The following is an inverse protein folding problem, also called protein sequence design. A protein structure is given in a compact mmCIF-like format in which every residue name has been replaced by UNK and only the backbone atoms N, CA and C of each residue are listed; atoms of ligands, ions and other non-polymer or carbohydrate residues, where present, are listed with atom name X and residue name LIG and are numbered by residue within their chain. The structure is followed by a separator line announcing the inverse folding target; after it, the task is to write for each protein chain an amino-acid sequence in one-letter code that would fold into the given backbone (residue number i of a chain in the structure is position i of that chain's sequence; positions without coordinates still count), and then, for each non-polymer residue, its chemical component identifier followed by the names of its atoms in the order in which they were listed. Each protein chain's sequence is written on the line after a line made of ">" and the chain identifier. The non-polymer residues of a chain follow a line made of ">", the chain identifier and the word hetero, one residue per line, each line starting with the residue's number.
data_IF_962852656391
#
_entry.id   IF_962852656391
#
_cell.length_a   1.000
_cell.length_b   1.000
_cell.length_c   1.000
_cell.angle_alpha   90.00
_cell.angle_beta   90.00
_cell.angle_gamma   90.00
#
_symmetry.space_group_name_H-M   'P 1'
#
loop_
_entity.id
_entity.type
_entity.pdbx_description
1 polymer ?
#
# COMPACT_ATOMS: atom_id res chain seq x y z
N UNK A 1 34.24 25.18 -34.56
CA UNK A 1 35.72 25.02 -35.63
C UNK A 1 35.63 23.37 -34.46
N UNK A 2 35.52 22.50 -36.08
CA UNK A 2 36.25 20.76 -35.66
C UNK A 2 37.66 20.62 -35.58
N UNK A 3 38.05 21.13 -34.74
CA UNK A 3 39.78 20.50 -34.45
C UNK A 3 39.60 19.05 -34.30
N UNK A 4 40.32 18.46 -34.76
CA UNK A 4 41.19 17.35 -34.62
C UNK A 4 41.51 17.08 -33.19
N UNK A 5 41.62 15.82 -32.42
CA UNK A 5 42.52 15.41 -31.53
C UNK A 5 44.06 15.88 -31.49
N UNK A 6 44.66 15.69 -32.79
CA UNK A 6 45.70 15.87 -33.50
C UNK A 6 46.16 16.98 -33.52
N UNK A 7 45.18 17.74 -34.29
CA UNK A 7 45.30 19.83 -34.05
C UNK A 7 45.21 20.46 -32.61
N UNK A 8 44.75 19.77 -31.88
CA UNK A 8 44.53 20.00 -30.47
C UNK A 8 45.77 19.94 -29.85
N UNK A 9 46.35 18.43 -29.99
CA UNK A 9 47.36 18.42 -29.20
C UNK A 9 48.64 19.03 -29.98
N UNK A 10 49.07 19.33 -31.16
CA UNK A 10 49.68 20.06 -31.66
C UNK A 10 49.79 21.40 -31.27
N UNK A 11 48.32 22.12 -31.01
CA UNK A 11 48.38 23.74 -30.51
C UNK A 11 48.89 23.65 -29.14
N UNK A 12 48.55 22.88 -28.32
CA UNK A 12 48.59 22.63 -27.01
C UNK A 12 50.65 22.45 -26.72
N UNK A 13 50.79 21.43 -27.91
CA UNK A 13 52.25 21.31 -27.84
C UNK A 13 53.12 22.35 -28.27
N UNK A 14 52.84 23.43 -29.06
CA UNK A 14 53.36 24.75 -30.12
C UNK A 14 52.93 25.72 -29.19
N UNK A 15 51.90 25.77 -28.33
CA UNK A 15 52.14 27.37 -26.96
C UNK A 15 52.91 27.16 -25.64
N UNK A 16 53.83 27.59 -25.66
CA UNK A 16 54.12 28.13 -24.75
C UNK A 16 53.17 28.51 -23.14
N UNK A 17 51.48 28.11 -23.72
CA UNK A 17 50.92 28.33 -22.96
C UNK A 17 50.82 27.69 -21.51
N UNK A 18 50.92 28.67 -20.39
CA UNK A 18 50.69 28.04 -19.02
C UNK A 18 49.46 26.93 -19.07
N UNK A 19 49.77 25.89 -18.02
CA UNK A 19 49.02 24.60 -17.79
C UNK A 19 47.22 25.35 -17.76
N UNK A 20 47.24 26.43 -17.20
CA UNK A 20 45.56 27.03 -17.20
C UNK A 20 45.00 27.13 -18.47
N UNK A 21 45.37 27.27 -19.41
CA UNK A 21 44.78 27.53 -21.13
C UNK A 21 44.61 25.96 -21.26
N UNK A 22 45.47 25.13 -20.94
CA UNK A 22 45.32 23.54 -21.16
C UNK A 22 43.95 23.08 -20.60
N UNK A 23 43.62 23.51 -19.13
CA UNK A 23 42.95 23.19 -17.87
C UNK A 23 41.76 23.82 -18.82
N UNK A 24 41.72 24.96 -19.41
CA UNK A 24 40.25 25.51 -19.80
C UNK A 24 39.64 24.75 -20.97
N UNK A 25 40.54 24.65 -22.32
CA UNK A 25 40.29 23.79 -22.93
C UNK A 25 39.92 22.39 -22.76
N UNK A 26 40.39 21.49 -22.31
CA UNK A 26 39.88 20.11 -21.63
C UNK A 26 38.82 20.52 -21.27
N UNK A 27 38.22 21.43 -19.84
CA UNK A 27 37.29 21.67 -19.19
C UNK A 27 35.97 22.19 -20.43
N UNK A 28 36.46 22.83 -21.17
CA UNK A 28 35.32 23.30 -22.52
C UNK A 28 34.93 22.13 -23.19
N UNK A 29 36.17 20.83 -23.76
CA UNK A 29 35.60 19.66 -23.98
C UNK A 29 34.84 19.00 -23.67
N UNK A 30 34.88 18.74 -22.10
CA UNK A 30 33.85 17.59 -21.15
C UNK A 30 32.86 18.55 -20.50
N UNK A 31 33.11 19.72 -20.62
CA UNK A 31 31.66 20.26 -20.43
C UNK A 31 30.35 20.62 -21.83
N UNK A 32 31.19 20.05 -22.72
CA UNK A 32 30.42 20.34 -24.22
C UNK A 32 28.76 19.62 -23.88
N UNK A 33 29.46 18.38 -23.51
CA UNK A 33 28.00 17.51 -23.33
C UNK A 33 26.80 18.19 -22.95
N UNK A 34 27.27 19.00 -21.85
CA UNK A 34 26.17 19.50 -20.73
C UNK A 34 25.53 21.07 -21.45
N UNK A 35 25.44 21.65 -22.98
CA UNK A 35 25.27 22.32 -23.21
C UNK A 35 24.19 21.76 -24.81
N UNK A 36 24.11 20.09 -24.60
CA UNK A 36 23.15 19.59 -25.57
C UNK A 36 22.06 19.60 -24.89
N UNK A 37 20.92 20.02 -25.20
CA UNK A 37 19.44 19.86 -24.95
C UNK A 37 18.39 19.00 -25.32
N UNK A 38 18.70 17.02 -25.97
CA UNK A 38 17.81 16.89 -26.98
C UNK A 38 16.25 16.53 -25.97
N UNK A 39 16.24 16.41 -24.68
CA UNK A 39 15.17 16.59 -24.44
C UNK A 39 13.90 17.86 -24.65
N UNK A 40 14.44 19.17 -24.63
CA UNK A 40 13.64 20.17 -25.27
C UNK A 40 13.52 20.21 -26.42
N UNK A 41 14.20 19.84 -27.39
CA UNK A 41 13.97 19.42 -28.56
C UNK A 41 13.16 18.51 -29.01
N UNK A 42 12.77 17.16 -28.68
CA UNK A 42 11.96 16.19 -28.41
C UNK A 42 10.74 16.46 -27.92
N UNK A 43 10.20 18.00 -27.18
CA UNK A 43 9.10 18.40 -26.58
C UNK A 43 8.83 18.86 -27.46
N UNK A 44 9.64 19.92 -28.24
CA UNK A 44 9.43 21.11 -29.45
C UNK A 44 9.02 20.22 -30.60
N UNK A 45 9.68 19.36 -31.17
CA UNK A 45 9.15 18.12 -32.09
C UNK A 45 7.81 17.51 -32.05
N UNK A 46 7.69 16.99 -30.45
CA UNK A 46 6.26 16.49 -30.38
C UNK A 46 4.84 18.02 -30.27
N UNK A 47 5.05 18.88 -29.50
CA UNK A 47 4.51 20.06 -30.08
C UNK A 47 4.18 20.48 -31.48
N UNK A 48 5.31 20.78 -32.28
CA UNK A 48 5.16 21.30 -33.76
C UNK A 48 4.33 19.97 -34.59
N UNK A 49 4.71 19.06 -34.07
CA UNK A 49 3.86 17.30 -34.70
C UNK A 49 2.50 17.15 -34.33
N UNK A 50 1.93 17.92 -33.50
CA UNK A 50 0.46 18.01 -32.50
C UNK A 50 -0.01 19.27 -33.54
N UNK A 51 0.75 20.64 -33.74
CA UNK A 51 0.11 21.73 -34.38
C UNK A 51 -0.07 21.97 -35.69
N UNK A 52 1.14 21.69 -36.04
CA UNK A 52 1.24 21.55 -37.67
C UNK A 52 1.24 20.55 -38.38
N UNK A 53 1.68 19.08 -37.70
CA UNK A 53 1.57 17.88 -38.53
C UNK A 53 2.52 17.69 -38.75
N UNK A 54 3.27 15.67 -38.53
CA UNK A 54 4.37 15.52 -38.76
C UNK A 54 4.71 15.71 -39.71
N UNK A 55 4.23 15.84 -40.95
CA UNK A 55 4.92 16.22 -42.38
C UNK A 55 5.24 17.39 -42.34
N UNK A 56 4.71 18.71 -41.60
CA UNK A 56 4.92 19.74 -41.68
C UNK A 56 6.88 20.15 -42.00
N UNK A 57 7.35 21.27 -42.30
CA UNK A 57 8.43 21.61 -42.12
C UNK A 57 8.80 21.91 -41.13
N UNK A 58 8.01 22.43 -40.09
CA UNK A 58 8.72 22.84 -38.61
C UNK A 58 8.72 21.75 -37.91
N UNK A 59 8.15 20.41 -38.07
CA UNK A 59 8.25 19.58 -37.30
C UNK A 59 9.02 18.50 -37.47
N UNK A 60 9.42 18.42 -38.88
CA UNK A 60 10.50 17.99 -39.93
C UNK A 60 11.91 18.72 -39.08
N UNK A 61 11.98 20.09 -38.73
CA UNK A 61 13.03 20.38 -38.53
C UNK A 61 13.46 20.02 -37.27
N UNK A 62 12.33 19.98 -36.28
CA UNK A 62 12.67 19.63 -34.79
C UNK A 62 13.15 18.65 -34.63
N UNK A 63 12.43 17.76 -35.25
CA UNK A 63 12.54 16.15 -35.42
C UNK A 63 14.45 16.28 -35.92
N UNK A 64 15.12 16.59 -37.11
CA UNK A 64 16.48 16.85 -37.30
C UNK A 64 17.02 17.63 -36.22
N UNK A 65 16.81 18.45 -35.63
CA UNK A 65 17.47 19.06 -34.05
C UNK A 65 17.65 18.13 -32.86
N UNK A 66 16.59 17.55 -32.98
CA UNK A 66 16.43 16.63 -32.09
C UNK A 66 17.53 15.80 -31.55
N UNK A 67 17.15 14.53 -33.00
CA UNK A 67 18.30 13.59 -33.75
C UNK A 67 19.75 14.13 -33.64
N UNK A 68 19.99 14.92 -33.88
CA UNK A 68 21.39 15.55 -34.31
C UNK A 68 22.27 16.17 -32.67
N UNK A 69 21.35 16.42 -32.00
CA UNK A 69 21.52 17.31 -30.14
C UNK A 69 21.89 15.69 -29.85
N UNK A 70 20.93 14.70 -30.15
CA UNK A 70 21.12 13.40 -29.17
C UNK A 70 22.65 12.47 -29.44
N UNK A 71 22.90 13.10 -31.16
CA UNK A 71 24.72 12.73 -31.33
C UNK A 71 25.93 13.78 -30.83
N UNK A 72 24.75 15.31 -30.05
CA UNK A 72 26.13 16.13 -29.68
C UNK A 72 27.11 15.94 -28.84
N UNK A 73 27.04 14.86 -27.92
CA UNK A 73 28.04 14.46 -26.68
C UNK A 73 29.20 13.54 -27.52
N UNK A 74 28.87 13.08 -28.74
CA UNK A 74 29.51 12.39 -29.60
C UNK A 74 30.47 13.35 -30.54
N UNK A 75 29.74 14.04 -31.38
CA UNK A 75 29.99 14.83 -32.53
C UNK A 75 30.75 16.17 -32.32
N UNK A 76 30.39 16.78 -31.22
CA UNK A 76 30.88 17.83 -30.53
C UNK A 76 29.83 18.92 -31.38
N UNK A 77 28.32 18.64 -31.90
CA UNK A 77 27.78 19.41 -32.42
C UNK A 77 27.11 20.20 -31.51
N UNK A 78 26.56 21.49 -31.56
CA UNK A 78 25.39 22.15 -30.56
C UNK A 78 24.50 22.98 -31.46
N UNK A 79 23.43 22.82 -30.91
CA UNK A 79 22.53 24.09 -32.06
C UNK A 79 22.94 25.67 -31.42
N UNK A 80 22.58 26.31 -32.92
CA UNK A 80 23.26 27.90 -32.07
C UNK A 80 22.30 28.25 -31.41
N UNK A 81 23.13 29.47 -30.31
CA UNK A 81 22.55 29.90 -29.40
C UNK A 81 21.15 30.86 -29.96
N UNK A 82 21.10 31.82 -30.88
CA UNK A 82 20.30 32.08 -31.76
C UNK A 82 19.14 31.41 -31.83
N UNK A 83 19.07 30.22 -32.45
CA UNK A 83 18.44 29.57 -33.13
C UNK A 83 17.55 28.97 -31.52
N UNK A 84 18.62 27.98 -30.84
CA UNK A 84 18.19 27.95 -29.63
C UNK A 84 17.22 28.63 -28.77
N UNK A 85 17.33 29.94 -28.73
CA UNK A 85 16.12 30.56 -27.98
C UNK A 85 15.38 31.01 -28.23
N UNK A 86 15.17 31.40 -29.75
CA UNK A 86 14.16 31.82 -30.66
C UNK A 86 12.86 30.36 -30.53
N UNK A 87 13.46 29.28 -30.32
CA UNK A 87 12.78 27.85 -30.35
C UNK A 87 12.03 27.71 -29.16
N UNK A 88 12.97 28.15 -27.87
CA UNK A 88 12.36 28.16 -26.25
C UNK A 88 11.32 29.54 -26.39
N UNK A 89 11.92 30.53 -27.04
CA UNK A 89 10.62 31.88 -27.10
C UNK A 89 9.35 30.72 -27.81
N UNK A 90 9.31 30.47 -28.75
CA UNK A 90 8.58 29.31 -29.38
C UNK A 90 7.53 28.74 -28.63
N UNK A 91 8.47 27.66 -27.99
CA UNK A 91 7.58 26.42 -27.62
C UNK A 91 7.51 26.19 -25.92
N UNK A 92 8.41 26.92 -25.16
CA UNK A 92 8.78 26.66 -23.75
C UNK A 92 7.61 27.25 -23.55
N UNK A 93 6.56 27.92 -23.40
CA UNK A 93 5.21 28.66 -22.73
C UNK A 93 4.34 27.43 -22.99
N UNK A 94 4.43 26.41 -23.56
CA UNK A 94 2.91 25.33 -24.30
C UNK A 94 3.12 24.36 -23.44
N UNK A 95 4.68 24.03 -22.78
CA UNK A 95 4.52 22.58 -21.78
C UNK A 95 4.63 21.58 -22.55
N UNK A 96 4.41 20.65 -21.75
CA UNK A 96 4.24 19.10 -22.68
C UNK A 96 2.71 19.00 -23.79
N UNK A 97 2.59 17.79 -24.79
CA UNK A 97 1.28 17.86 -25.11
C UNK A 97 0.53 16.71 -24.04
N UNK A 98 -0.70 16.98 -24.22
CA UNK A 98 -1.62 16.12 -23.47
C UNK A 98 -1.95 14.77 -23.28
N UNK A 99 -1.18 14.00 -23.94
CA UNK A 99 -1.17 12.71 -23.89
C UNK A 99 0.25 12.37 -23.08
N UNK A 100 1.38 12.91 -23.58
CA UNK A 100 2.62 12.74 -22.46
C UNK A 100 2.50 13.65 -20.91
N UNK A 101 1.45 14.16 -21.18
CA UNK A 101 1.15 14.46 -19.24
C UNK A 101 0.78 13.31 -18.55
N UNK A 102 1.17 12.47 -17.53
CA UNK A 102 0.13 12.02 -16.43
C UNK A 102 -0.46 12.39 -16.40
N UNK A 103 -1.68 11.55 -15.65
CA UNK A 103 -3.10 11.94 -15.48
C UNK A 103 -2.95 12.65 -14.03
N UNK A 104 -4.21 13.57 -14.42
CA UNK A 104 -4.23 14.92 -13.02
C UNK A 104 -4.02 13.99 -11.27
N UNK A 105 -4.23 13.08 -11.63
CA UNK A 105 -4.26 12.35 -10.18
C UNK A 105 -3.27 11.45 -9.74
N UNK A 106 -2.13 11.86 -10.44
CA UNK A 106 -0.49 11.91 -10.10
C UNK A 106 0.39 12.75 -9.82
N UNK A 107 -0.52 13.85 -10.06
CA UNK A 107 0.37 15.26 -10.29
C UNK A 107 -0.34 16.29 -8.56
N UNK A 108 -0.49 16.00 -8.02
CA UNK A 108 -0.83 16.52 -6.27
C UNK A 108 -0.27 16.94 -5.66
N UNK A 109 1.34 16.31 -5.91
CA UNK A 109 2.56 16.87 -5.95
C UNK A 109 3.18 18.15 -6.00
N UNK A 110 2.45 18.77 -6.78
CA UNK A 110 2.98 20.18 -7.12
C UNK A 110 2.14 21.70 -6.80
N UNK A 111 2.74 21.80 -5.66
CA UNK A 111 1.36 22.96 -4.99
C UNK A 111 1.50 24.20 -5.91
N UNK A 112 2.31 24.66 -6.90
CA UNK A 112 2.10 25.17 -7.95
C UNK A 112 2.53 25.22 -9.38
N UNK A 113 0.89 24.56 -10.01
CA UNK A 113 0.97 24.18 -11.82
C UNK A 113 0.82 25.58 -12.33
N UNK A 114 2.15 26.18 -12.78
CA UNK A 114 2.31 26.98 -13.81
C UNK A 114 1.29 26.44 -14.78
N UNK A 115 0.07 27.01 -15.52
CA UNK A 115 -1.36 26.58 -16.35
C UNK A 115 -0.48 26.32 -17.82
N UNK A 116 0.08 25.78 -18.12
CA UNK A 116 0.98 25.62 -19.93
C UNK A 116 -0.42 26.04 -20.39
N UNK A 117 -0.04 26.89 -21.34
CA UNK A 117 -1.06 27.46 -22.51
C UNK A 117 -0.29 26.07 -23.18
N UNK A 118 -2.17 25.37 -24.05
CA UNK A 118 -1.89 24.87 -25.26
C UNK A 118 -1.06 25.82 -26.63
N UNK A 119 -0.69 24.57 -27.26
CA UNK A 119 -0.07 25.50 -28.78
C UNK A 119 -1.22 24.84 -30.18
N UNK A 120 -2.10 26.16 -30.40
CA UNK A 120 -2.96 25.78 -31.15
C UNK A 120 -2.75 25.22 -32.50
N UNK A 121 -3.92 23.91 -32.77
CA UNK A 121 -3.95 22.89 -33.98
C UNK A 121 -4.14 23.92 -35.18
N UNK A 122 -2.85 23.60 -36.42
CA UNK A 122 -3.42 24.23 -37.70
C UNK A 122 -3.93 23.53 -38.20
N UNK A 123 -3.56 22.10 -38.12
CA UNK A 123 -4.57 20.98 -38.66
C UNK A 123 -5.37 21.19 -38.58
N UNK A 124 -6.81 20.53 -39.44
CA UNK A 124 -7.97 19.98 -39.13
C UNK A 124 -7.92 18.49 -38.92
N UNK A 125 -8.97 17.82 -38.17
CA UNK A 125 -9.14 17.01 -37.60
C UNK A 125 -8.67 16.38 -36.34
N UNK A 126 -8.95 15.32 -35.73
CA UNK A 126 -8.46 14.86 -34.60
C UNK A 126 -7.01 14.21 -34.98
N UNK A 127 -6.07 14.59 -33.69
CA UNK A 127 -4.83 13.92 -33.15
C UNK A 127 -4.85 12.69 -32.43
N UNK A 128 -4.61 11.81 -33.45
CA UNK A 128 -4.01 10.19 -33.02
C UNK A 128 -4.10 10.30 -32.13
N UNK A 129 -3.30 10.75 -31.00
CA UNK A 129 -2.61 10.06 -29.67
C UNK A 129 -3.66 10.59 -28.77
N UNK A 130 -4.02 11.97 -28.90
CA UNK A 130 -5.32 12.84 -28.11
C UNK A 130 -6.55 11.92 -28.57
N UNK A 131 -7.26 11.27 -29.45
CA UNK A 131 -8.36 9.96 -29.57
C UNK A 131 -7.41 8.86 -28.34
N UNK A 132 -6.35 8.19 -29.02
CA UNK A 132 -6.41 6.90 -27.87
C UNK A 132 -6.05 7.06 -26.77
N UNK A 133 -5.73 8.27 -26.16
CA UNK A 133 -5.95 8.89 -24.70
C UNK A 133 -6.76 8.85 -24.18
N UNK A 134 -8.09 9.41 -24.65
CA UNK A 134 -9.12 9.63 -24.61
C UNK A 134 -10.20 7.87 -24.15
N UNK A 135 -9.97 7.30 -25.84
CA UNK A 135 -10.31 5.96 -25.97
C UNK A 135 -9.87 4.97 -24.51
N UNK A 136 -8.77 5.47 -24.59
CA UNK A 136 -7.90 4.04 -23.13
C UNK A 136 -8.66 4.90 -21.83
N UNK A 137 -8.85 5.90 -21.90
CA UNK A 137 -9.39 6.85 -20.28
C UNK A 137 -10.95 6.23 -20.74
N UNK A 138 -11.82 5.67 -21.29
CA UNK A 138 -13.08 5.28 -21.58
C UNK A 138 -12.96 4.09 -21.42
N UNK A 139 -12.06 3.01 -21.99
CA UNK A 139 -11.56 1.73 -21.60
C UNK A 139 -11.31 1.24 -20.21
N UNK A 140 -10.82 1.84 -19.59
CA UNK A 140 -9.88 2.44 -18.33
C UNK A 140 -11.39 1.75 -17.16
N UNK A 141 -12.49 3.01 -17.68
CA UNK A 141 -13.36 3.31 -16.88
C UNK A 141 -14.34 2.07 -16.49
N UNK A 142 -14.35 2.09 -17.85
CA UNK A 142 -16.01 0.58 -18.12
C UNK A 142 -14.85 -0.67 -17.51
N UNK A 143 -13.91 -0.69 -18.02
CA UNK A 143 -12.93 -2.15 -16.98
C UNK A 143 -12.99 -1.95 -15.30
N UNK A 144 -12.72 -0.39 -14.84
CA UNK A 144 -13.20 -0.39 -13.13
C UNK A 144 -14.36 -0.65 -12.88
N UNK A 145 -15.46 -0.18 -13.54
CA UNK A 145 -16.72 -0.38 -13.93
C UNK A 145 -16.88 -1.82 -13.69
N UNK A 146 -16.92 -2.40 -14.36
CA UNK A 146 -17.08 -4.09 -14.11
C UNK A 146 -16.41 -4.57 -12.78
N UNK A 147 -15.38 -4.05 -12.37
CA UNK A 147 -15.28 -4.58 -11.10
C UNK A 147 -15.62 -4.20 -10.17
N UNK A 148 -16.39 -2.87 -10.03
CA UNK A 148 -16.85 -2.74 -9.11
C UNK A 148 -18.52 -3.19 -8.97
N UNK A 149 -18.59 -3.53 -9.98
CA UNK A 149 -20.21 -4.40 -10.25
C UNK A 149 -20.02 -5.55 -10.05
N UNK A 150 -18.64 -6.57 -9.84
CA UNK A 150 -18.10 -7.95 -9.19
C UNK A 150 -17.66 -8.13 -8.45
N UNK A 151 -17.54 -6.47 -7.26
CA UNK A 151 -16.69 -7.12 -6.10
C UNK A 151 -18.07 -5.87 -5.13
N UNK A 152 -18.57 -5.27 -5.76
CA UNK A 152 -19.52 -4.43 -5.07
C UNK A 152 -20.92 -4.93 -4.03
N UNK A 153 -21.46 -4.54 -3.31
CA UNK A 153 -22.09 -4.79 -2.04
C UNK A 153 -23.06 -6.09 -2.12
N UNK A 154 -23.52 -6.44 -3.90
CA UNK A 154 -24.47 -6.93 -4.23
C UNK A 154 -24.22 -8.57 -4.61
N UNK A 155 -22.30 -8.87 -4.53
CA UNK A 155 -21.79 -9.13 -5.39
C UNK A 155 -21.60 -11.02 -4.22
N UNK A 156 -21.15 -9.99 -3.47
CA UNK A 156 -20.74 -11.03 -1.65
C UNK A 156 -21.63 -11.40 -0.74
N UNK A 157 -23.15 -11.36 -1.20
CA UNK A 157 -23.96 -11.19 -0.18
C UNK A 157 -24.14 -12.51 0.45
N UNK A 158 -23.64 -13.57 -0.09
CA UNK A 158 -24.12 -15.01 0.16
C UNK A 158 -22.97 -15.25 1.53
N UNK A 159 -21.96 -15.17 1.17
CA UNK A 159 -20.97 -15.85 2.41
C UNK A 159 -21.12 -14.97 3.49
N UNK A 160 -21.00 -13.50 3.56
CA UNK A 160 -21.60 -12.34 4.64
C UNK A 160 -22.49 -12.97 5.34
N UNK A 161 -23.83 -12.96 4.84
CA UNK A 161 -24.91 -13.57 5.25
C UNK A 161 -24.83 -15.30 6.37
N UNK A 162 -23.47 -15.94 5.72
CA UNK A 162 -23.30 -17.49 6.39
C UNK A 162 -22.44 -16.48 7.65
N UNK A 163 -21.38 -15.46 7.49
CA UNK A 163 -20.54 -14.96 8.11
C UNK A 163 -21.01 -14.23 9.60
N UNK A 164 -22.12 -13.43 9.26
CA UNK A 164 -23.35 -12.88 9.75
C UNK A 164 -24.10 -14.13 11.33
N UNK A 165 -24.15 -15.36 10.58
CA UNK A 165 -25.38 -16.00 10.98
C UNK A 165 -23.78 -16.83 11.85
N UNK A 166 -23.36 -16.81 12.12
CA UNK A 166 -21.86 -17.76 12.16
C UNK A 166 -21.78 -16.88 13.85
N UNK A 167 -21.73 -15.66 13.72
CA UNK A 167 -21.23 -14.71 14.85
C UNK A 167 -22.56 -14.55 15.94
N UNK A 168 -23.90 -14.28 14.95
CA UNK A 168 -24.81 -14.16 15.84
C UNK A 168 -25.06 -15.30 16.35
N UNK A 169 -24.94 -16.86 16.18
CA UNK A 169 -25.21 -17.67 16.96
C UNK A 169 -24.02 -17.65 17.93
N UNK A 170 -22.78 -17.52 18.06
CA UNK A 170 -21.94 -17.21 18.68
C UNK A 170 -22.30 -16.37 19.93
N UNK A 171 -22.60 -15.36 19.43
CA UNK A 171 -23.31 -14.17 20.52
C UNK A 171 -24.45 -14.69 21.26
N UNK A 172 -25.71 -15.60 21.14
CA UNK A 172 -26.34 -16.00 21.40
C UNK A 172 -25.84 -17.03 22.32
N UNK A 173 -24.90 -17.99 22.21
CA UNK A 173 -24.22 -19.16 22.66
C UNK A 173 -23.60 -18.27 23.66
N UNK A 174 -22.85 -16.96 24.08
CA UNK A 174 -22.19 -16.44 25.41
C UNK A 174 -23.62 -15.88 25.64
N UNK A 175 -24.49 -15.37 25.39
CA UNK A 175 -25.80 -14.85 26.12
C UNK A 175 -26.06 -15.89 27.17
N UNK A 176 -26.42 -16.96 26.43
CA UNK A 176 -27.18 -18.54 27.02
C UNK A 176 -26.10 -18.79 28.39
N UNK A 177 -25.45 -18.64 28.41
CA UNK A 177 -23.67 -18.68 29.89
C UNK A 177 -23.93 -17.45 30.39
N UNK A 178 -23.58 -15.85 29.88
CA UNK A 178 -23.81 -15.31 30.67
C UNK A 178 -24.60 -14.35 31.31
N UNK A 179 -26.28 -14.72 30.62
CA UNK A 179 -27.50 -14.09 31.51
C UNK A 179 -27.72 -14.58 32.87
N UNK A 180 -27.74 -16.19 32.84
CA UNK A 180 -27.96 -16.65 33.93
C UNK A 180 -27.33 -15.74 35.46
N UNK A 181 -25.99 -15.90 35.00
CA UNK A 181 -25.04 -15.26 36.47
C UNK A 181 -24.53 -13.90 36.42
N UNK A 182 -25.14 -12.79 35.16
CA UNK A 182 -24.83 -11.39 35.49
C UNK A 182 -25.00 -11.13 36.51
N UNK A 183 -26.16 -11.11 37.14
CA UNK A 183 -26.42 -10.30 38.39
C UNK A 183 -25.71 -10.83 39.27
N UNK A 184 -25.15 -12.11 39.64
CA UNK A 184 -24.49 -12.43 40.95
C UNK A 184 -23.18 -12.15 40.74
N UNK A 185 -22.54 -11.36 39.78
CA UNK A 185 -21.18 -11.30 39.67
C UNK A 185 -21.04 -9.50 40.15
N UNK A 186 -19.58 -9.16 40.38
CA UNK A 186 -18.84 -8.31 40.84
C UNK A 186 -19.20 -7.04 39.44
N UNK A 187 -19.49 -5.52 39.71
CA UNK A 187 -19.61 -5.13 38.15
C UNK A 187 -18.83 -4.58 37.75
N UNK A 188 -17.21 -5.28 37.96
CA UNK A 188 -16.60 -4.94 37.23
C UNK A 188 -16.01 -6.00 35.82
N UNK A 189 -16.44 -6.97 36.68
CA UNK A 189 -16.29 -8.51 35.89
C UNK A 189 -18.22 -8.18 34.86
N UNK A 190 -19.16 -7.60 35.09
CA UNK A 190 -20.33 -7.29 34.11
C UNK A 190 -19.28 -6.43 32.91
N UNK A 191 -18.55 -5.49 33.11
CA UNK A 191 -18.58 -4.52 32.42
C UNK A 191 -17.46 -5.25 31.41
N UNK A 192 -16.34 -6.15 31.90
CA UNK A 192 -15.21 -6.77 31.19
C UNK A 192 -16.47 -7.70 29.82
N UNK A 193 -17.26 -8.49 30.32
CA UNK A 193 -17.92 -9.36 30.02
C UNK A 193 -18.72 -8.52 29.03
N UNK A 194 -19.48 -7.80 29.08
CA UNK A 194 -20.20 -6.98 28.17
C UNK A 194 -19.27 -6.26 27.00
N UNK A 195 -17.97 -5.92 27.62
CA UNK A 195 -16.99 -5.24 26.54
C UNK A 195 -16.68 -5.72 25.36
N UNK A 196 -16.00 -7.57 26.17
CA UNK A 196 -15.90 -8.45 25.08
C UNK A 196 -16.92 -9.34 24.51
N UNK A 197 -18.26 -8.96 24.49
CA UNK A 197 -19.11 -9.84 23.74
C UNK A 197 -19.60 -8.38 22.80
N UNK A 198 -19.73 -7.44 23.08
CA UNK A 198 -20.32 -6.20 22.50
C UNK A 198 -19.68 -5.90 21.51
N UNK A 199 -18.05 -6.34 21.55
CA UNK A 199 -18.01 -5.75 19.84
C UNK A 199 -18.25 -6.93 18.66
N UNK A 200 -18.79 -7.52 19.03
CA UNK A 200 -19.54 -8.41 17.77
C UNK A 200 -20.69 -8.50 17.67
N UNK A 201 -21.56 -7.59 18.72
CA UNK A 201 -22.61 -7.50 18.68
C UNK A 201 -23.06 -5.97 18.03
N UNK A 202 -22.52 -5.37 17.90
CA UNK A 202 -22.69 -3.45 17.48
C UNK A 202 -21.88 -3.01 16.18
N UNK A 203 -20.69 -4.02 15.63
CA UNK A 203 -19.96 -3.89 15.01
C UNK A 203 -19.44 -4.50 13.70
N UNK A 204 -19.70 -5.83 13.47
CA UNK A 204 -19.15 -7.10 12.98
C UNK A 204 -20.15 -7.27 12.12
N UNK A 205 -21.20 -6.91 11.73
CA UNK A 205 -22.39 -7.08 11.22
C UNK A 205 -22.21 -7.28 9.51
N UNK A 206 -21.55 -6.46 9.06
CA UNK A 206 -21.34 -6.57 7.45
C UNK A 206 -20.42 -7.02 6.33
N UNK A 207 -19.25 -7.40 6.90
CA UNK A 207 -18.11 -7.60 6.00
C UNK A 207 -17.02 -8.22 5.93
N UNK A 208 -16.66 -9.16 7.13
CA UNK A 208 -15.69 -9.97 7.47
C UNK A 208 -15.62 -11.06 7.63
N UNK A 209 -14.62 -11.81 7.65
CA UNK A 209 -14.14 -13.40 7.58
C UNK A 209 -14.20 -13.62 8.80
N UNK A 210 -15.05 -14.88 9.72
CA UNK A 210 -15.56 -14.79 11.00
C UNK A 210 -13.85 -16.01 11.38
N UNK A 211 -13.44 -16.51 10.54
CA UNK A 211 -12.45 -17.24 10.52
C UNK A 211 -11.18 -16.94 11.96
N UNK A 212 -10.47 -15.81 10.98
CA UNK A 212 -9.59 -14.97 11.98
C UNK A 212 -10.01 -14.76 13.60
N UNK A 213 -11.26 -14.20 13.62
CA UNK A 213 -11.97 -14.13 15.32
C UNK A 213 -11.89 -15.52 16.16
N UNK A 214 -11.74 -16.35 15.31
CA UNK A 214 -12.33 -18.07 16.02
C UNK A 214 -11.71 -18.28 17.58
N UNK A 215 -10.26 -18.18 17.26
CA UNK A 215 -9.23 -18.27 18.74
C UNK A 215 -10.20 -17.55 19.29
N UNK A 216 -9.78 -16.18 19.34
CA UNK A 216 -10.16 -14.82 20.29
C UNK A 216 -11.62 -15.25 21.20
N UNK A 217 -12.84 -15.51 20.13
CA UNK A 217 -14.26 -15.84 20.18
C UNK A 217 -14.33 -17.28 21.43
N UNK A 218 -13.68 -18.55 21.16
CA UNK A 218 -13.26 -19.94 22.00
C UNK A 218 -13.01 -19.63 23.41
N UNK A 219 -11.83 -18.34 23.37
CA UNK A 219 -11.06 -18.13 24.63
C UNK A 219 -11.94 -17.59 25.44
N UNK A 220 -12.87 -16.50 25.38
CA UNK A 220 -13.44 -15.49 25.68
C UNK A 220 -14.92 -16.83 26.13
N UNK A 221 -15.31 -17.65 25.38
CA UNK A 221 -16.56 -18.60 25.42
C UNK A 221 -16.08 -19.09 26.56
N UNK A 222 -15.17 -20.20 26.70
CA UNK A 222 -14.05 -21.17 27.54
C UNK A 222 -14.26 -19.75 28.81
N UNK A 223 -13.28 -19.10 28.90
CA UNK A 223 -13.68 -17.85 30.27
C UNK A 223 -14.75 -18.08 31.08
N UNK A 224 -15.74 -17.78 30.35
CA UNK A 224 -17.46 -17.74 30.67
C UNK A 224 -17.92 -19.26 31.15
N UNK A 225 -17.54 -20.23 30.57
CA UNK A 225 -17.95 -21.49 30.71
C UNK A 225 -17.35 -22.09 32.11
N UNK A 226 -15.89 -20.90 32.62
CA UNK A 226 -15.08 -21.96 33.82
C UNK A 226 -15.98 -20.79 34.74
N UNK A 227 -16.29 -19.96 34.61
CA UNK A 227 -17.13 -18.99 35.52
C UNK A 227 -17.99 -19.58 36.15
N UNK A 228 -19.12 -20.02 35.49
CA UNK A 228 -20.27 -21.29 35.54
C UNK A 228 -19.78 -22.12 36.45
N UNK A 229 -18.88 -23.01 35.95
CA UNK A 229 -18.38 -24.28 36.69
C UNK A 229 -17.97 -24.14 37.90
N UNK A 230 -16.90 -22.84 37.96
CA UNK A 230 -16.07 -22.45 39.57
C UNK A 230 -17.31 -22.86 40.67
N UNK A 231 -17.19 -24.47 41.42
CA UNK A 231 -18.26 -24.16 42.50
C UNK A 231 -18.61 -22.74 43.38
N UNK A 232 -19.70 -22.66 43.25
CA UNK A 232 -20.43 -21.34 43.72
C UNK A 232 -19.37 -20.20 44.54
N UNK A 233 -19.15 -19.13 44.80
CA UNK A 233 -18.47 -18.02 45.06
C UNK A 233 -18.67 -18.19 46.81
N UNK A 234 -19.17 -19.12 47.09
CA UNK A 234 -19.33 -19.01 48.67
C UNK A 234 -18.50 -19.54 49.42
N UNK A 235 -17.26 -19.83 49.15
CA UNK A 235 -15.65 -19.92 49.66
C UNK A 235 -15.21 -18.77 50.93
N UNK A 236 -14.94 -19.05 51.73
CA UNK A 236 -14.26 -17.99 52.74
C UNK A 236 -13.29 -17.38 52.27
N UNK A 237 -13.18 -16.12 52.98
CA UNK A 237 -12.57 -14.73 52.34
C UNK A 237 -11.10 -15.00 52.19
N UNK A 238 -10.64 -15.89 51.87
CA UNK A 238 -9.07 -16.54 52.03
C UNK A 238 -8.58 -17.00 50.76
N UNK A 239 -9.37 -17.85 49.80
CA UNK A 239 -9.01 -18.36 48.93
C UNK A 239 -8.79 -16.98 47.75
N UNK A 240 -7.51 -17.47 46.95
CA UNK A 240 -7.14 -16.45 46.01
C UNK A 240 -7.43 -16.12 45.03
N UNK A 241 -7.69 -15.20 44.67
CA UNK A 241 -9.04 -14.60 43.13
C UNK A 241 -8.26 -16.25 41.91
N UNK A 242 -10.10 -16.60 41.54
CA UNK A 242 -10.40 -17.85 41.40
C UNK A 242 -9.26 -17.37 39.94
N UNK A 243 -8.53 -18.57 39.37
CA UNK A 243 -7.83 -18.78 38.26
C UNK A 243 -8.75 -18.17 37.27
N UNK A 244 -9.78 -18.50 37.08
CA UNK A 244 -10.80 -18.40 36.34
C UNK A 244 -11.32 -16.71 35.70
N UNK A 245 -11.18 -16.01 37.47
CA UNK A 245 -11.80 -14.08 37.54
C UNK A 245 -10.12 -13.77 36.24
N UNK A 246 -9.05 -14.34 36.80
CA UNK A 246 -7.73 -13.97 36.10
C UNK A 246 -7.43 -14.16 34.81
N UNK A 247 -8.42 -15.16 34.04
CA UNK A 247 -8.31 -15.51 33.02
C UNK A 247 -9.13 -14.80 32.01
N UNK A 248 -10.29 -13.96 32.70
CA UNK A 248 -11.00 -13.44 31.75
C UNK A 248 -10.32 -11.86 31.91
N UNK A 249 -9.75 -11.25 33.02
CA UNK A 249 -8.84 -9.96 33.67
C UNK A 249 -7.77 -10.09 32.24
N UNK A 250 -6.98 -11.32 32.47
CA UNK A 250 -5.90 -11.56 31.25
C UNK A 250 -6.42 -11.44 29.68
N UNK A 251 -7.48 -11.52 29.58
CA UNK A 251 -8.58 -11.72 28.16
C UNK A 251 -8.78 -9.65 27.62
N UNK A 252 -9.31 -9.14 29.26
CA UNK A 252 -9.74 -7.86 28.78
C UNK A 252 -8.19 -7.24 28.59
N UNK A 253 -7.02 -7.29 29.30
CA UNK A 253 -5.38 -6.56 29.04
C UNK A 253 -5.28 -6.51 27.68
N UNK A 254 -5.03 -8.09 27.08
CA UNK A 254 -5.08 -8.51 26.08
C UNK A 254 -6.08 -7.21 24.91
N UNK A 255 -7.27 -7.78 25.14
CA UNK A 255 -8.36 -6.53 24.38
C UNK A 255 -7.33 -5.13 24.36
N UNK A 256 -7.89 -4.50 25.68
CA UNK A 256 -7.44 -3.09 25.82
C UNK A 256 -5.93 -2.35 25.25
N UNK A 257 -4.43 -3.16 25.26
CA UNK A 257 -3.66 -3.23 24.86
C UNK A 257 -3.70 -3.23 23.29
N UNK A 258 -4.33 -4.16 22.57
CA UNK A 258 -4.52 -3.67 21.53
C UNK A 258 -5.37 -3.06 20.47
N UNK A 259 -6.51 -2.59 21.49
CA UNK A 259 -7.11 -1.13 21.07
C UNK A 259 -6.32 -0.05 21.27
N UNK A 260 -5.71 0.00 22.72
CA UNK A 260 -4.70 1.59 22.01
C UNK A 260 -3.42 1.17 21.49
N UNK A 261 -3.15 0.15 20.87
CA UNK A 261 -2.28 0.17 19.88
C UNK A 261 -3.48 0.15 18.42
N UNK A 262 -4.28 0.03 18.10
CA UNK A 262 -5.19 0.29 16.87
C UNK A 262 -5.01 1.73 16.76
N UNK A 263 -5.38 2.73 18.19
CA UNK A 263 -5.56 4.00 18.22
C UNK A 263 -4.25 4.66 17.66
N UNK A 264 -2.86 4.72 18.19
CA UNK A 264 -1.76 4.64 17.99
C UNK A 264 -1.76 4.55 16.89
N UNK A 265 -1.44 3.03 15.79
CA UNK A 265 -1.58 2.84 14.21
C UNK A 265 -2.66 3.81 13.52
N UNK A 266 -3.40 3.60 13.93
CA UNK A 266 -4.54 4.87 12.71
C UNK A 266 -3.90 6.42 13.30
N UNK A 267 -3.27 6.64 14.26
CA UNK A 267 -2.61 8.34 14.18
C UNK A 267 -1.50 8.02 13.90
N UNK A 268 -0.50 7.20 14.05
CA UNK A 268 1.07 6.92 12.50
C UNK A 268 0.42 7.15 11.53
N UNK A 269 -0.36 6.14 11.11
CA UNK A 269 -0.70 5.91 9.43
C UNK A 269 -1.01 7.11 8.50
N UNK A 270 -1.91 7.72 9.18
CA UNK A 270 -2.67 9.17 8.66
C UNK A 270 -1.27 9.91 8.35
N UNK A 271 -0.09 10.36 9.38
CA UNK A 271 0.96 11.08 9.44
C UNK A 271 2.07 10.28 8.30
N UNK A 272 1.83 8.96 8.15
CA UNK A 272 2.58 9.03 6.95
C UNK A 272 2.36 8.79 5.57
N UNK A 273 1.29 9.54 5.32
CA UNK A 273 1.06 9.35 3.44
C UNK A 273 1.70 10.19 3.21
N UNK A 274 2.34 10.91 3.62
CA UNK A 274 3.41 12.01 2.37
C UNK A 274 4.76 11.40 2.98
N UNK A 275 5.04 9.96 3.41
CA UNK A 275 6.67 9.52 3.58
C UNK A 275 6.54 8.72 2.10
N UNK A 276 8.03 8.32 1.70
CA UNK A 276 8.25 7.95 0.59
C UNK A 276 7.83 6.00 0.70
N UNK A 277 7.55 5.36 0.08
CA UNK A 277 7.52 4.14 0.11
C UNK A 277 8.32 3.02 1.41
N UNK A 278 9.70 3.07 1.05
CA UNK A 278 10.70 2.79 1.92
C UNK A 278 10.22 3.37 3.36
N UNK A 279 10.17 4.32 4.01
CA UNK A 279 10.14 5.07 4.86
C UNK A 279 8.74 4.54 5.64
N UNK A 280 7.49 4.59 4.91
CA UNK A 280 6.23 4.14 5.23
C UNK A 280 6.41 2.72 5.74
N UNK A 281 7.11 1.70 4.89
CA UNK A 281 7.28 0.21 5.17
C UNK A 281 8.41 -0.20 6.31
N UNK A 282 9.52 0.66 6.47
CA UNK A 282 10.25 0.66 8.01
C UNK A 282 9.47 0.97 8.98
N UNK A 283 8.16 1.96 9.08
CA UNK A 283 7.31 2.53 9.87
C UNK A 283 6.35 1.41 10.38
N UNK A 284 5.59 0.27 9.40
CA UNK A 284 4.99 -0.43 9.37
C UNK A 284 5.69 -1.96 9.88
N UNK A 285 6.87 -1.96 9.88
CA UNK A 285 7.72 -2.96 10.67
C UNK A 285 7.67 -2.66 11.78
N UNK A 286 7.96 -1.36 12.13
CA UNK A 286 8.60 -0.92 13.67
C UNK A 286 7.25 -1.25 14.32
N UNK A 287 5.86 -0.72 13.99
CA UNK A 287 4.48 -1.19 14.46
C UNK A 287 4.11 -2.06 14.49
N UNK A 288 4.58 -3.27 13.93
CA UNK A 288 4.30 -4.92 13.89
C UNK A 288 5.16 -5.36 15.31
N UNK A 289 6.70 -4.60 15.10
CA UNK A 289 7.37 -4.88 16.24
C UNK A 289 7.18 -4.48 17.52
N UNK A 290 6.57 -3.51 17.31
CA UNK A 290 5.74 -2.87 18.47
C UNK A 290 4.56 -3.79 19.25
N UNK A 291 4.01 -4.33 18.27
CA UNK A 291 2.75 -4.97 17.93
C UNK A 291 3.14 -6.29 19.09
N UNK A 292 3.54 -6.63 18.31
CA UNK A 292 4.90 -8.34 19.09
C UNK A 292 4.66 -8.15 20.61
N UNK A 293 5.54 -6.92 20.82
CA UNK A 293 5.74 -6.93 22.58
C UNK A 293 4.72 -6.76 23.37
N UNK A 294 3.37 -6.31 22.78
CA UNK A 294 2.15 -6.08 23.80
C UNK A 294 2.49 -7.46 24.47
N UNK A 295 2.16 -7.38 25.73
CA UNK A 295 1.56 -8.04 26.89
C UNK A 295 2.04 -9.81 26.21
N UNK A 296 4.05 -9.54 27.24
CA UNK A 296 4.31 -10.69 27.04
C UNK A 296 3.59 -11.85 27.60
N UNK A 297 4.25 -13.12 27.38
CA UNK A 297 3.40 -14.13 27.99
C UNK A 297 3.71 -14.33 29.33
N UNK A 298 5.34 -13.60 29.65
CA UNK A 298 4.69 -13.65 31.16
C UNK A 298 4.15 -12.78 32.21
N UNK A 299 3.32 -11.67 31.71
CA UNK A 299 2.52 -10.50 32.05
C UNK A 299 1.24 -11.25 32.49
N UNK A 300 0.68 -12.48 31.72
CA UNK A 300 -0.26 -12.77 31.79
C UNK A 300 -0.22 -14.13 33.18
N UNK A 301 -1.16 -13.62 33.65
CA UNK A 301 -0.84 -14.43 35.32
C UNK A 301 -1.69 -16.11 35.08
N UNK A 302 -2.50 -15.92 34.62
CA UNK A 302 -3.65 -17.37 34.19
C UNK A 302 -2.94 -17.76 32.94
N UNK A 303 -3.11 -16.76 31.59
CA UNK A 303 -2.95 -17.36 30.44
C UNK A 303 -1.24 -17.84 30.61
N UNK A 304 -0.69 -17.38 31.20
CA UNK A 304 1.11 -17.49 31.13
C UNK A 304 1.00 -18.82 31.50
N UNK A 305 0.15 -19.32 32.35
CA UNK A 305 -0.01 -20.36 32.86
C UNK A 305 -0.47 -21.63 32.12
N UNK A 306 -1.12 -22.02 31.07
CA UNK A 306 -1.60 -22.54 30.15
C UNK A 306 -1.06 -22.71 28.83
N UNK A 307 -0.68 -21.91 28.29
CA UNK A 307 -0.15 -21.43 26.97
C UNK A 307 1.09 -21.50 26.29
N UNK A 308 1.75 -21.83 25.44
CA UNK A 308 2.79 -21.46 25.00
C UNK A 308 2.86 -20.03 24.36
N UNK A 309 3.91 -19.25 24.27
CA UNK A 309 4.53 -18.03 23.51
C UNK A 309 3.47 -17.59 22.56
N UNK A 310 3.20 -18.86 21.19
CA UNK A 310 2.60 -18.76 20.02
C UNK A 310 1.54 -18.61 20.10
N UNK A 311 0.62 -19.05 21.36
CA UNK A 311 -0.87 -19.16 21.52
C UNK A 311 -1.27 -17.74 22.39
N UNK A 312 -0.18 -16.93 22.62
CA UNK A 312 -0.54 -15.56 23.00
C UNK A 312 -0.62 -14.90 21.77
N UNK A 313 0.36 -15.24 21.13
CA UNK A 313 0.50 -14.37 19.52
C UNK A 313 -0.86 -14.26 18.64
N UNK A 314 -1.54 -15.70 18.42
CA UNK A 314 -2.80 -15.97 18.15
C UNK A 314 -4.00 -15.30 18.45
N UNK A 315 -4.08 -15.43 20.03
CA UNK A 315 -4.91 -14.34 20.75
C UNK A 315 -4.73 -12.93 20.23
N UNK A 316 -4.09 -12.33 20.28
CA UNK A 316 -3.85 -11.00 19.89
C UNK A 316 -3.59 -10.82 18.56
N UNK A 317 -3.26 -11.58 17.68
CA UNK A 317 -3.84 -11.32 16.40
C UNK A 317 -4.87 -11.47 15.91
N UNK A 318 -6.16 -12.93 16.44
CA UNK A 318 -7.14 -13.12 16.45
C UNK A 318 -8.12 -11.85 16.95
N UNK A 319 -7.71 -10.93 18.06
CA UNK A 319 -8.43 -10.16 19.32
C UNK A 319 -8.17 -8.77 17.71
N UNK A 320 -7.13 -8.73 17.42
CA UNK A 320 -6.93 -6.89 16.25
C UNK A 320 -7.82 -7.30 15.86
N UNK A 321 -8.27 -8.17 14.93
CA UNK A 321 -8.92 -8.80 13.75
C UNK A 321 -10.70 -8.50 14.28
N UNK A 322 -10.54 -8.38 15.44
CA UNK A 322 -12.02 -8.75 16.05
C UNK A 322 -12.63 -6.72 16.58
N UNK A 323 -11.18 -6.46 17.07
CA UNK A 323 -11.32 -4.97 18.00
C UNK A 323 -11.74 -3.82 16.94
N UNK A 324 -11.83 -3.79 16.02
CA UNK A 324 -11.55 -2.87 14.76
C UNK A 324 -12.52 -2.16 14.52
N UNK A 325 -12.77 -0.72 14.44
CA UNK A 325 -14.14 -0.15 14.53
C UNK A 325 -14.68 -0.08 12.93
N UNK A 326 -15.76 -0.24 12.97
CA UNK A 326 -16.78 0.28 11.68
C UNK A 326 -16.28 1.27 10.42
N UNK A 327 -15.97 2.18 10.55
CA UNK A 327 -15.46 3.21 9.85
C UNK A 327 -14.95 3.23 9.13
N UNK A 328 -13.89 3.20 9.27
CA UNK A 328 -12.32 3.23 8.34
C UNK A 328 -11.08 2.64 8.28
N UNK A 329 -10.61 1.57 9.31
CA UNK A 329 -9.66 0.91 9.14
C UNK A 329 -9.12 -0.26 9.46
N UNK A 330 -9.48 -1.11 8.04
CA UNK A 330 -9.77 -3.20 8.13
C UNK A 330 -7.22 -3.09 7.89
N UNK A 331 -7.03 -2.42 7.74
CA UNK A 331 -5.50 -2.15 7.59
C UNK A 331 -4.65 -2.77 8.77
N UNK A 332 -5.48 -1.98 9.95
CA UNK A 332 -4.52 -2.35 11.08
C UNK A 332 -4.17 -3.59 11.19
N UNK A 333 -4.95 -5.05 11.50
CA UNK A 333 -4.43 -6.55 11.60
C UNK A 333 -3.74 -6.96 10.78
N UNK A 334 -3.70 -6.64 9.57
CA UNK A 334 -2.72 -6.95 8.39
C UNK A 334 -1.66 -6.28 8.33
N UNK A 335 -1.55 -5.10 8.86
CA UNK A 335 -0.31 -4.19 9.09
C UNK A 335 0.82 -4.92 10.41
N UNK A 336 0.16 -5.54 10.79
CA UNK A 336 0.76 -5.96 12.65
C UNK A 336 0.95 -7.54 12.41
N UNK A 337 -0.38 -7.80 12.11
CA UNK A 337 -0.28 -9.22 12.40
C UNK A 337 -1.07 -10.30 11.35
N UNK A 338 -0.65 -9.74 9.82
CA UNK A 338 -0.96 -10.69 9.12
C UNK A 338 -0.56 -12.22 8.51
N UNK A 339 0.49 -12.53 8.87
CA UNK A 339 1.64 -13.97 9.57
C UNK A 339 0.75 -14.74 10.18
N UNK A 340 0.61 -14.42 11.35
CA UNK A 340 -0.34 -14.99 12.28
C UNK A 340 -2.10 -15.07 11.31
N UNK A 341 -2.41 -14.33 11.23
CA UNK A 341 -3.94 -14.47 10.84
C UNK A 341 -4.20 -15.19 9.77
N UNK A 342 -2.89 -14.82 8.84
CA UNK A 342 -3.04 -16.05 7.75
C UNK A 342 -2.35 -17.49 8.44
N UNK A 343 -1.98 -17.82 9.01
CA UNK A 343 -1.90 -18.96 9.91
C UNK A 343 -3.18 -19.57 10.81
N UNK A 344 -3.71 -18.43 11.27
CA UNK A 344 -4.98 -18.99 12.09
C UNK A 344 -6.27 -19.30 10.81
N UNK A 345 -5.89 -18.68 9.85
CA UNK A 345 -6.95 -19.19 8.28
C UNK A 345 -6.55 -20.37 7.94
N UNK A 346 -5.43 -20.82 7.68
CA UNK A 346 -5.06 -21.99 7.00
C UNK A 346 -5.27 -23.27 8.43
N UNK A 347 -5.14 -23.25 9.58
CA UNK A 347 -5.44 -24.07 11.05
C UNK A 347 -7.11 -24.29 10.45
N UNK A 348 -7.96 -23.07 10.52
CA UNK A 348 -9.80 -22.81 10.42
C UNK A 348 -10.19 -23.53 9.29
N UNK A 349 -9.31 -24.23 8.19
CA UNK A 349 -9.85 -25.08 6.74
C UNK A 349 -8.52 -25.72 6.22
N UNK A 350 -8.97 -27.14 7.26
CA UNK A 350 -7.95 -28.34 7.23
C UNK A 350 -8.37 -28.53 5.50
N UNK A 351 -7.48 -29.62 4.80
CA UNK A 351 -6.10 -29.56 5.00
C UNK A 351 -4.93 -28.25 4.33
N UNK A 352 -4.38 -28.16 5.73
CA UNK A 352 -3.05 -27.24 5.23
C UNK A 352 -1.42 -28.13 5.91
N UNK A 353 -0.62 -27.25 5.00
CA UNK A 353 0.74 -27.69 5.10
C UNK A 353 1.54 -26.99 5.08
N UNK A 354 2.41 -26.50 6.34
CA UNK A 354 3.44 -25.58 6.04
C UNK A 354 4.80 -26.07 5.35
N UNK A 355 5.02 -24.58 4.81
CA UNK A 355 6.66 -25.07 4.16
C UNK A 355 7.36 -24.17 5.06
N UNK A 356 8.44 -24.36 4.34
CA UNK A 356 9.50 -23.02 5.08
C UNK A 356 9.69 -21.76 4.72
N UNK A 357 10.32 -20.41 4.53
CA UNK A 357 9.75 -19.57 3.78
C UNK A 357 11.02 -19.43 2.47
N UNK A 358 12.07 -20.07 3.03
CA UNK A 358 12.88 -20.31 1.64
C UNK A 358 12.48 -21.18 1.00
N UNK A 359 11.37 -22.49 0.80
CA UNK A 359 10.24 -22.96 -0.19
C UNK A 359 9.49 -21.65 -0.47
N UNK A 360 8.55 -21.04 0.63
CA UNK A 360 7.85 -20.06 -0.17
C UNK A 360 8.44 -18.65 -1.09
N UNK A 361 9.61 -18.58 -1.13
CA UNK A 361 10.60 -17.59 -1.77
C UNK A 361 10.71 -18.21 -3.39
N UNK A 362 10.92 -19.81 -2.74
CA UNK A 362 11.30 -20.53 -4.23
C UNK A 362 9.80 -20.91 -5.23
N UNK A 363 8.53 -20.87 -4.81
CA UNK A 363 7.80 -21.29 -5.05
C UNK A 363 7.10 -20.82 -6.32
N UNK A 364 6.55 -20.90 -7.47
CA UNK A 364 5.95 -20.58 -8.16
C UNK A 364 4.62 -21.16 -8.72
N UNK A 365 3.70 -20.58 -8.89
CA UNK A 365 2.03 -21.10 -9.69
C UNK A 365 2.36 -22.35 -10.90
N UNK A 366 2.19 -23.15 -10.97
CA UNK A 366 2.45 -23.66 -12.17
C UNK A 366 1.06 -23.58 -12.65
N UNK A 367 1.60 -22.68 -13.55
CA UNK A 367 0.71 -22.41 -15.11
C UNK A 367 0.02 -23.71 -15.21
N UNK A 368 -0.05 -24.79 -15.60
CA UNK A 368 -0.79 -25.95 -15.92
C UNK A 368 -1.66 -26.34 -14.77
N UNK A 369 -1.49 -26.30 -13.95
CA UNK A 369 -1.92 -26.15 -13.04
C UNK A 369 -3.34 -25.64 -13.12
N UNK A 370 -3.36 -23.85 -12.85
CA UNK A 370 -4.08 -23.26 -12.86
C UNK A 370 -5.13 -23.31 -14.36
N UNK A 371 -4.76 -23.97 -15.25
CA UNK A 371 -5.08 -23.90 -16.56
C UNK A 371 -6.55 -24.95 -16.47
N UNK A 372 -5.47 -25.99 -15.47
CA UNK A 372 -6.36 -27.70 -15.51
C UNK A 372 -7.45 -27.55 -14.46
N UNK A 373 -7.13 -26.95 -13.55
CA UNK A 373 -8.07 -26.49 -12.35
C UNK A 373 -8.46 -25.20 -11.70
N UNK A 374 -8.21 -23.82 -12.76
CA UNK A 374 -8.60 -22.85 -12.28
C UNK A 374 -10.02 -22.46 -13.02
N UNK A 375 -10.80 -23.17 -13.82
CA UNK A 375 -11.57 -23.55 -14.37
C UNK A 375 -12.96 -24.00 -13.67
N UNK A 376 -12.86 -23.77 -12.13
CA UNK A 376 -14.00 -24.65 -11.55
C UNK A 376 -15.09 -23.21 -11.47
N UNK A 377 -16.58 -23.33 -12.64
CA UNK A 377 -17.09 -22.89 -12.89
C UNK A 377 -17.82 -21.62 -11.67
N UNK A 378 -17.82 -20.10 -12.36
CA UNK A 378 -18.80 -19.38 -11.84
C UNK A 378 -20.27 -20.44 -11.38
N UNK A 379 -19.99 -20.30 -9.79
CA UNK A 379 -21.55 -20.27 -8.90
C UNK A 379 -21.90 -19.13 -8.62
#
# INVERSE_FOLDING_TARGET
>A
MKSSVSEFLAQVKSSDANARSEQERLQDVLLCPLGVQPGEYSIYHALAARAYGIGSHEAIRLGYMFTESLDGSKTGKTVKRDVLERDRRKYRQYGRCDWDRPDEEDTQENPNPRPFKELPRVVEGPFVLDVLKTNGKIQRGKMLQKYKDRTGDGANVAWKALARAEIKAWVAECNDVWLPIKDSLPEKLKTIIDELIGDFEDRYADNRDPEPSRPWRRRILQALRFLIAAPTFKTPAHVPPCIHIQFLEDLHDIRQAVWECAKTHWTKVVAMRDLNIRDRQDRLREMSAEFSMLMPAGSLQALGRFNDSYDVEVLKASCAYSVLPSQRKEEFPFDVALRILCDIKARENPPYQSFSQIFAEAAVLDRKYIEDFGVVDSM
#
